data_IF_904989105649
#
_entry.id   IF_904989105649
#
_cell.length_a   1.000
_cell.length_b   1.000
_cell.length_c   1.000
_cell.angle_alpha   90.00
_cell.angle_beta   90.00
_cell.angle_gamma   90.00
#
_symmetry.space_group_name_H-M   'P 1'
#
loop_
_entity.id
_entity.type
_entity.pdbx_description
1 polymer ?
#
# COMPACT_ATOMS: atom_id res chain seq x y z
N UNK A 1 -25.25 20.04 19.48
CA UNK A 1 -24.75 19.50 17.80
C UNK A 1 -23.33 20.08 17.51
N UNK A 2 -22.32 19.83 17.63
CA UNK A 2 -20.71 20.01 17.27
C UNK A 2 -20.78 21.26 16.05
N UNK A 3 -20.00 22.62 16.70
CA UNK A 3 -19.88 23.54 15.44
C UNK A 3 -18.92 23.17 14.62
N UNK A 4 -18.92 23.05 13.43
CA UNK A 4 -17.94 22.95 12.42
C UNK A 4 -17.21 24.15 12.32
N UNK A 5 -16.01 23.84 12.54
CA UNK A 5 -15.03 25.27 12.28
C UNK A 5 -15.18 25.74 11.04
N UNK A 6 -15.36 26.67 10.51
CA UNK A 6 -16.44 26.95 9.43
C UNK A 6 -15.06 27.13 8.21
N UNK A 7 -13.58 26.94 8.78
CA UNK A 7 -12.42 27.34 8.19
C UNK A 7 -11.84 25.60 8.03
N UNK A 8 -12.91 24.66 8.37
CA UNK A 8 -12.30 23.10 8.54
C UNK A 8 -11.67 22.98 7.11
N UNK A 9 -12.71 23.12 5.92
CA UNK A 9 -12.68 22.83 4.35
C UNK A 9 -11.41 23.47 4.35
N UNK A 10 -11.53 24.51 4.05
CA UNK A 10 -10.27 25.38 3.85
C UNK A 10 -8.73 24.90 4.23
N UNK A 11 -8.99 23.91 5.30
CA UNK A 11 -7.29 23.82 6.03
C UNK A 11 -7.78 22.24 5.48
N UNK A 12 -8.40 21.66 5.32
CA UNK A 12 -8.54 20.34 4.62
C UNK A 12 -7.86 19.80 3.34
N UNK A 13 -8.57 21.15 2.73
CA UNK A 13 -7.99 21.09 1.12
C UNK A 13 -6.69 21.95 0.94
N UNK A 14 -6.11 22.86 2.10
CA UNK A 14 -4.93 23.16 1.96
C UNK A 14 -3.44 21.78 2.57
N UNK A 15 -4.29 21.18 3.08
CA UNK A 15 -3.52 19.91 3.81
C UNK A 15 -3.42 18.80 2.76
N UNK A 16 -4.33 18.82 1.95
CA UNK A 16 -4.43 17.81 0.73
C UNK A 16 -3.73 18.31 -0.47
N UNK A 17 -3.62 19.59 -0.32
CA UNK A 17 -3.06 20.06 -2.00
C UNK A 17 -1.66 19.33 -2.28
N UNK A 18 -0.66 18.95 -1.56
CA UNK A 18 0.42 17.88 -1.35
C UNK A 18 0.25 16.40 -1.23
N UNK A 19 -1.14 15.96 -1.15
CA UNK A 19 -0.98 14.94 -0.73
C UNK A 19 -1.04 13.91 -1.64
N UNK A 20 0.56 13.27 -2.06
CA UNK A 20 0.58 12.40 -3.39
C UNK A 20 0.81 10.43 -2.83
N UNK A 21 -0.24 10.15 -2.04
CA UNK A 21 -0.28 9.11 -2.01
C UNK A 21 0.33 7.74 -2.56
N UNK A 22 1.38 7.12 -2.19
CA UNK A 22 1.65 6.11 -2.83
C UNK A 22 1.17 4.48 -2.51
N UNK A 23 0.89 3.60 -3.13
CA UNK A 23 0.05 1.84 -2.69
C UNK A 23 1.68 1.19 -3.16
N UNK A 24 1.66 -0.08 -2.24
CA UNK A 24 2.17 -1.29 -2.13
C UNK A 24 1.34 -1.96 -1.74
N UNK A 25 1.19 -3.08 -2.91
CA UNK A 25 0.06 -4.46 -2.58
C UNK A 25 0.71 -5.36 -1.78
N UNK A 26 0.20 -6.01 -0.88
CA UNK A 26 1.38 -6.81 -0.55
C UNK A 26 0.64 -7.96 -0.48
N UNK A 27 1.02 -9.27 -0.07
CA UNK A 27 0.91 -10.76 -0.13
C UNK A 27 -0.52 -10.94 -1.60
N UNK A 28 0.10 -10.41 -2.67
CA UNK A 28 -0.93 -11.06 -3.88
C UNK A 28 -0.49 -12.06 -4.75
N UNK A 29 -1.88 -12.91 -4.79
CA UNK A 29 -2.04 -13.97 -5.07
C UNK A 29 -2.84 -13.83 -6.28
N UNK A 30 -2.63 -15.17 -6.65
CA UNK A 30 -3.41 -15.05 -8.09
C UNK A 30 -4.79 -14.91 -8.08
N UNK A 31 -5.65 -15.40 -6.70
CA UNK A 31 -7.15 -15.19 -6.17
C UNK A 31 -7.49 -13.59 -6.11
N UNK A 32 -5.84 -12.51 -5.45
CA UNK A 32 -6.18 -11.56 -5.05
C UNK A 32 -6.64 -10.16 -6.23
N UNK A 33 -6.86 -10.76 -7.26
CA UNK A 33 -6.81 -9.56 -8.53
C UNK A 33 -7.37 -8.80 -8.41
N UNK A 34 -9.16 -9.73 -8.78
CA UNK A 34 -10.09 -8.83 -8.57
C UNK A 34 -9.97 -7.45 -7.38
N UNK A 35 -9.27 -8.36 -5.96
CA UNK A 35 -9.60 -7.25 -4.40
C UNK A 35 -8.55 -5.76 -5.08
N UNK A 36 -7.91 -6.25 -5.47
CA UNK A 36 -6.80 -5.20 -5.80
C UNK A 36 -7.66 -4.46 -6.62
N UNK A 37 -7.88 -4.17 -7.68
CA UNK A 37 -8.91 -3.38 -8.88
C UNK A 37 -10.03 -2.59 -7.63
N UNK A 38 -10.45 -3.41 -6.76
CA UNK A 38 -11.60 -2.40 -6.34
C UNK A 38 -11.00 -1.83 -5.40
N UNK A 39 -10.15 -2.34 -4.48
CA UNK A 39 -9.28 -1.06 -3.50
C UNK A 39 -8.63 -0.25 -4.58
N UNK A 40 -7.88 -0.44 -5.22
CA UNK A 40 -7.42 0.76 -6.10
C UNK A 40 -8.90 1.87 -6.36
N UNK A 41 -9.93 1.22 -6.98
CA UNK A 41 -11.30 2.22 -7.31
C UNK A 41 -11.74 3.25 -5.71
N UNK A 42 -11.56 2.09 -4.92
CA UNK A 42 -12.08 2.75 -3.46
C UNK A 42 -10.97 3.81 -2.76
N UNK A 43 -9.66 3.66 -3.24
CA UNK A 43 -8.83 4.96 -2.46
C UNK A 43 -8.77 5.65 -3.47
N UNK A 44 -9.06 5.86 -5.07
CA UNK A 44 -9.20 7.17 -6.02
C UNK A 44 -10.21 8.08 -5.92
N UNK A 45 -11.44 7.42 -5.11
CA UNK A 45 -12.87 7.45 -4.92
C UNK A 45 -12.74 8.08 -3.27
N UNK A 46 -11.70 7.83 -2.60
CA UNK A 46 -12.35 8.24 -1.23
C UNK A 46 -10.70 9.39 -0.82
N UNK A 47 -9.64 9.10 -1.53
CA UNK A 47 -8.44 10.10 -1.30
C UNK A 47 -8.53 11.69 -2.45
N UNK A 48 -8.91 10.83 -3.61
CA UNK A 48 -9.18 12.22 -4.66
C UNK A 48 -7.19 12.01 -4.88
N UNK A 49 -7.29 12.66 -6.16
CA UNK A 49 -5.31 12.22 -6.80
C UNK A 49 -5.28 11.17 -7.79
N UNK A 50 -4.10 11.55 -7.89
CA UNK A 50 -3.48 10.21 -8.55
C UNK A 50 -3.28 9.94 -7.92
N UNK A 51 -3.32 8.33 -7.29
CA UNK A 51 -2.64 7.08 -6.85
C UNK A 51 -1.57 6.65 -7.34
N UNK A 52 -0.78 6.89 -7.07
CA UNK A 52 0.67 5.82 -7.96
C UNK A 52 0.49 4.67 -6.97
N UNK A 53 0.55 3.75 -7.99
CA UNK A 53 0.77 2.17 -6.91
C UNK A 53 2.68 2.01 -7.72
N UNK A 54 3.55 1.72 -6.64
CA UNK A 54 4.56 1.20 -6.58
C UNK A 54 4.90 -0.14 -7.07
N UNK A 55 4.19 -0.73 -6.68
CA UNK A 55 4.70 -2.38 -7.16
C UNK A 55 3.56 -3.70 -5.60
N UNK A 56 4.09 -5.02 -6.52
CA UNK A 56 2.84 -5.70 -5.65
C UNK A 56 4.41 -6.96 -5.59
N UNK A 57 4.41 -6.92 -4.02
CA UNK A 57 5.13 -8.35 -3.22
C UNK A 57 3.67 -9.45 -3.18
N UNK A 58 3.98 -10.32 -3.75
CA UNK A 58 3.67 -11.65 -3.93
C UNK A 58 3.43 -12.30 -2.39
N UNK A 59 2.28 -13.05 -1.97
CA UNK A 59 2.72 -13.76 -1.01
C UNK A 59 3.67 -15.22 -1.38
N UNK A 60 4.52 -15.35 -0.42
CA UNK A 60 5.48 -15.94 -0.43
C UNK A 60 5.80 -16.71 1.31
N UNK A 61 6.32 -17.90 1.44
CA UNK A 61 6.45 -18.82 2.37
C UNK A 61 7.99 -18.37 2.89
N UNK A 62 8.75 -18.06 1.70
CA UNK A 62 10.40 -17.19 2.48
C UNK A 62 10.13 -16.32 3.50
N UNK A 63 9.26 -15.10 3.65
CA UNK A 63 8.93 -14.16 4.29
C UNK A 63 8.29 -14.70 5.71
N UNK A 64 7.39 -15.89 5.59
CA UNK A 64 7.78 -16.65 6.36
C UNK A 64 8.64 -17.49 7.59
N UNK A 65 9.29 -18.11 6.62
CA UNK A 65 10.94 -18.45 7.72
C UNK A 65 12.07 -17.74 7.90
N UNK A 66 12.15 -16.30 7.09
CA UNK A 66 12.49 -15.14 7.41
C UNK A 66 12.35 -14.66 9.06
N UNK A 67 11.20 -14.81 8.92
CA UNK A 67 10.84 -13.92 10.53
C UNK A 67 10.69 -15.06 11.52
N UNK A 68 10.51 -16.25 11.00
CA UNK A 68 11.20 -17.53 12.43
C UNK A 68 12.51 -17.52 12.53
N UNK A 69 13.79 -17.29 11.37
CA UNK A 69 14.70 -17.17 11.37
C UNK A 69 15.73 -15.40 12.27
N UNK A 70 14.41 -14.43 12.35
CA UNK A 70 14.91 -13.09 12.70
C UNK A 70 15.56 -12.87 11.64
N UNK A 71 15.41 -12.71 10.45
CA UNK A 71 16.67 -11.80 9.15
C UNK A 71 15.27 -11.44 8.37
N UNK A 72 15.17 -10.49 8.14
CA UNK A 72 15.09 -9.72 6.92
C UNK A 72 14.82 -10.74 5.44
N UNK A 73 13.92 -10.95 4.68
CA UNK A 73 13.57 -11.86 3.63
C UNK A 73 14.97 -11.59 2.53
N UNK A 74 15.15 -10.70 2.36
CA UNK A 74 16.26 -10.20 1.18
C UNK A 74 17.37 -10.40 1.57
N UNK A 75 17.34 -10.34 2.98
CA UNK A 75 19.24 -11.64 3.20
C UNK A 75 18.60 -12.54 3.99
N UNK A 76 18.07 -13.18 4.14
CA UNK A 76 17.48 -14.82 4.65
C UNK A 76 17.49 -15.55 3.09
N UNK A 77 16.68 -14.99 1.93
CA UNK A 77 16.07 -15.61 1.33
C UNK A 77 16.43 -14.66 -0.16
N UNK A 78 17.57 -13.79 -0.47
CA UNK A 78 17.35 -12.93 -1.44
C UNK A 78 17.58 -13.55 -3.06
N UNK A 79 16.88 -14.77 -3.51
CA UNK A 79 15.94 -15.19 -4.65
C UNK A 79 14.49 -15.17 -4.24
N UNK A 80 14.24 -15.10 -3.56
CA UNK A 80 12.76 -15.46 -3.26
C UNK A 80 11.91 -14.48 -4.18
N UNK A 81 10.68 -15.07 -4.58
CA UNK A 81 9.81 -13.64 -5.17
C UNK A 81 9.49 -12.56 -4.21
N UNK A 82 9.30 -12.96 -3.02
CA UNK A 82 9.10 -11.02 -2.47
C UNK A 82 10.72 -10.47 -2.36
N UNK A 83 11.87 -11.29 -2.45
CA UNK A 83 13.26 -10.28 -2.05
C UNK A 83 13.20 -9.69 -3.41
N UNK A 84 12.85 -10.64 -4.45
CA UNK A 84 12.89 -9.53 -6.04
C UNK A 84 12.03 -8.70 -6.01
N UNK A 85 11.05 -8.23 -5.12
CA UNK A 85 9.93 -7.75 -5.47
C UNK A 85 10.47 -6.18 -5.23
N UNK A 86 11.05 -6.26 -3.95
CA UNK A 86 11.99 -4.86 -2.86
C UNK A 86 13.23 -5.07 -3.28
N UNK A 87 14.30 -5.18 -4.50
CA UNK A 87 15.21 -5.05 -4.93
C UNK A 87 15.15 -4.15 -6.30
#
# INVERSE_FOLDING_TARGET
>A
VGETDPNAREVASRTLQGFQPHLIVNRVSGKSRVNVLHLKKLLQEYVGGDLTTLGEIPDDPAVTRAVRSFLPVVECEPTAPASLALT
#
